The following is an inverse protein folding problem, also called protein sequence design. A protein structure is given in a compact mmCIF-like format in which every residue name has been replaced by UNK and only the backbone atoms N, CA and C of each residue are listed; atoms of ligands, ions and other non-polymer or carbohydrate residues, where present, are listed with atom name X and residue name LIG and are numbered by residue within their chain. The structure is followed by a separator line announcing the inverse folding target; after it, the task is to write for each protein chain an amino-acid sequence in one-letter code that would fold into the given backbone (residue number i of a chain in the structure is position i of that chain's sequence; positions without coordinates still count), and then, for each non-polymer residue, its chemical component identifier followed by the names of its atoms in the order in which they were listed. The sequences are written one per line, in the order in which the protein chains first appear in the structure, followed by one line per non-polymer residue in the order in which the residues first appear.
data_IF_906702522191
#
_entry.id   IF_906702522191
#
_cell.length_a   1.000
_cell.length_b   1.000
_cell.length_c   1.000
_cell.angle_alpha   90.00
_cell.angle_beta   90.00
_cell.angle_gamma   90.00
#
_symmetry.space_group_name_H-M   'P 1'
#
loop_
_entity.id
_entity.type
_entity.pdbx_description
1 polymer ?
#
# COMPACT_ATOMS: atom_id res chain seq x y z
N UNK A 1 -28.56 36.46 24.25
CA UNK A 1 -27.37 36.60 23.57
C UNK A 1 -26.47 35.11 23.89
N UNK A 2 -26.72 34.36 22.76
CA UNK A 2 -25.66 32.87 22.68
C UNK A 2 -24.56 33.40 21.43
N UNK A 3 -23.31 32.55 21.99
CA UNK A 3 -22.66 32.01 21.23
C UNK A 3 -21.69 30.84 22.14
N UNK A 4 -21.18 30.21 21.30
CA UNK A 4 -21.26 29.68 19.79
C UNK A 4 -20.27 28.34 19.64
N UNK A 5 -20.22 27.49 19.22
CA UNK A 5 -19.40 26.46 18.83
C UNK A 5 -19.75 24.73 19.15
N UNK A 6 -19.85 24.68 17.98
CA UNK A 6 -20.94 22.73 17.46
C UNK A 6 -20.03 21.35 18.15
N UNK A 7 -20.96 20.32 18.24
CA UNK A 7 -20.48 19.28 18.67
C UNK A 7 -19.04 18.90 17.94
N UNK A 8 -18.51 18.47 19.49
CA UNK A 8 -17.02 18.10 19.28
C UNK A 8 -17.01 16.51 18.79
N UNK A 9 -16.95 16.62 17.55
CA UNK A 9 -17.14 15.29 16.59
C UNK A 9 -16.20 14.50 16.52
N UNK A 10 -16.42 13.26 16.51
CA UNK A 10 -15.61 11.71 16.49
C UNK A 10 -15.66 10.86 17.86
N UNK A 11 -16.71 10.39 17.50
CA UNK A 11 -17.41 8.75 18.12
C UNK A 11 -16.05 7.62 17.65
N UNK A 12 -14.99 7.49 19.02
CA UNK A 12 -14.45 6.48 18.87
C UNK A 12 -15.33 4.96 18.90
N UNK A 13 -15.75 4.16 18.01
CA UNK A 13 -16.40 3.42 17.59
C UNK A 13 -15.19 2.15 17.93
N UNK A 14 -15.18 1.47 19.39
CA UNK A 14 -14.28 0.60 19.69
C UNK A 14 -15.35 -0.84 19.05
N UNK A 15 -14.89 -1.41 18.23
CA UNK A 15 -15.69 -1.98 17.03
C UNK A 15 -14.95 -2.28 15.39
N UNK A 16 -14.27 -1.45 15.28
CA UNK A 16 -13.28 -2.05 13.85
C UNK A 16 -12.06 -2.08 14.04
N UNK A 17 -11.45 -2.98 13.46
CA UNK A 17 -9.88 -3.30 13.42
C UNK A 17 -9.25 -2.35 12.51
N UNK A 18 -8.70 -1.49 13.69
CA UNK A 18 -7.58 -0.33 12.85
C UNK A 18 -6.69 -0.98 12.38
N UNK A 19 -6.68 -1.63 11.22
CA UNK A 19 -5.07 -1.70 10.73
C UNK A 19 -5.81 -1.47 9.18
N UNK A 20 -5.66 0.15 9.34
CA UNK A 20 -6.06 1.23 8.02
C UNK A 20 -5.07 2.18 8.38
N UNK A 21 -4.85 2.91 7.22
CA UNK A 21 -4.17 4.08 7.40
C UNK A 21 -5.28 4.93 7.45
N UNK A 22 -5.45 6.19 8.57
CA UNK A 22 -6.22 6.59 8.62
C UNK A 22 -7.11 8.14 7.00
N UNK A 23 -7.77 7.60 6.78
CA UNK A 23 -8.69 8.55 5.68
C UNK A 23 -7.53 8.22 4.48
N UNK A 24 -7.72 6.82 3.72
CA UNK A 24 -7.18 6.85 2.85
C UNK A 24 -5.67 7.23 1.84
N UNK A 25 -5.18 6.85 2.67
CA UNK A 25 -3.50 7.45 2.16
C UNK A 25 -2.79 6.05 3.07
N UNK A 26 -2.54 5.29 1.44
CA UNK A 26 -1.54 4.34 1.70
C UNK A 26 -0.26 4.45 2.35
N UNK A 27 0.27 3.89 3.64
CA UNK A 27 1.37 3.96 4.26
C UNK A 27 2.07 3.12 3.96
N UNK A 28 3.00 3.08 2.88
CA UNK A 28 4.42 1.92 2.69
C UNK A 28 4.97 1.91 3.83
N UNK A 29 5.12 2.40 5.16
CA UNK A 29 6.02 2.06 5.98
C UNK A 29 5.26 0.85 6.89
N UNK A 30 3.97 0.67 6.46
CA UNK A 30 3.44 -1.05 7.07
C UNK A 30 3.84 -2.08 6.94
N UNK A 31 4.01 -2.18 5.44
CA UNK A 31 4.39 -3.11 5.07
C UNK A 31 5.77 -3.77 4.77
N UNK A 32 6.11 -2.70 5.53
CA UNK A 32 7.84 -2.87 4.92
C UNK A 32 8.38 -4.23 6.40
N UNK A 33 7.73 -4.21 7.54
CA UNK A 33 8.02 -5.61 8.15
C UNK A 33 7.48 -7.19 7.48
N UNK A 34 6.31 -6.72 6.53
CA UNK A 34 5.79 -8.36 5.82
C UNK A 34 7.09 -8.63 4.95
N UNK A 35 7.47 -6.97 4.02
CA UNK A 35 8.76 -7.31 3.23
C UNK A 35 9.94 -8.09 3.91
N UNK A 36 9.93 -7.48 4.97
CA UNK A 36 11.57 -7.97 5.86
C UNK A 36 11.19 -9.60 6.12
N UNK A 37 9.76 -9.82 6.79
CA UNK A 37 9.54 -11.30 6.96
C UNK A 37 9.91 -12.39 5.76
N UNK A 38 9.58 -12.00 4.30
CA UNK A 38 9.84 -12.34 3.43
C UNK A 38 11.47 -12.14 2.81
N UNK A 39 12.11 -11.71 2.89
CA UNK A 39 13.61 -11.10 2.61
C UNK A 39 14.23 -10.51 3.65
N UNK A 40 14.61 -11.48 4.69
CA UNK A 40 15.61 -10.68 5.80
C UNK A 40 16.72 -9.75 5.62
N UNK A 41 17.22 -10.04 4.59
CA UNK A 41 18.80 -8.82 4.69
C UNK A 41 17.80 -7.77 3.95
N UNK A 42 16.93 -7.27 3.67
CA UNK A 42 16.30 -6.14 2.97
C UNK A 42 16.58 -5.24 4.20
N UNK A 43 17.26 -3.87 4.02
CA UNK A 43 16.72 -2.72 4.71
C UNK A 43 15.64 -2.13 4.72
N UNK A 44 15.08 -1.50 5.58
CA UNK A 44 13.72 -0.64 6.14
C UNK A 44 14.22 0.22 4.86
N UNK A 45 15.07 0.88 4.62
CA UNK A 45 14.81 1.78 3.61
C UNK A 45 14.66 1.30 1.85
N UNK A 46 15.09 0.53 1.85
CA UNK A 46 15.00 -0.37 0.49
C UNK A 46 13.53 -1.41 0.48
N UNK A 47 13.46 -1.90 1.25
CA UNK A 47 11.96 -2.49 1.35
C UNK A 47 10.66 -1.29 1.05
N UNK A 48 10.87 -0.28 1.87
CA UNK A 48 9.79 1.01 1.73
C UNK A 48 9.99 1.63 0.86
N UNK A 49 11.49 1.84 -0.17
CA UNK A 49 10.97 2.29 -1.14
C UNK A 49 10.12 1.20 -2.53
N UNK A 50 10.34 -0.01 -2.33
CA UNK A 50 10.28 -1.09 -2.91
C UNK A 50 8.54 -0.98 -3.02
N UNK A 51 8.40 -1.23 -1.63
CA UNK A 51 6.37 -0.37 -1.13
C UNK A 51 5.61 0.26 -2.09
N UNK A 52 6.95 1.72 -2.07
CA UNK A 52 6.46 2.88 -2.34
C UNK A 52 6.16 2.73 -3.66
N UNK A 53 6.93 2.05 -4.67
CA UNK A 53 7.33 2.03 -5.73
C UNK A 53 6.33 1.38 -6.54
N UNK A 54 6.22 -0.15 -6.16
CA UNK A 54 4.82 -0.71 -6.44
C UNK A 54 3.44 -0.42 -5.98
N UNK A 55 3.30 0.28 -5.32
CA UNK A 55 1.97 0.99 -4.94
C UNK A 55 1.96 1.92 -6.02
N UNK A 56 2.86 2.84 -6.02
CA UNK A 56 2.68 3.93 -7.83
C UNK A 56 2.21 3.57 -8.62
N UNK A 57 3.26 2.34 -9.22
CA UNK A 57 2.76 1.62 -10.20
C UNK A 57 1.57 1.12 -10.34
N UNK A 58 1.09 0.56 -9.33
CA UNK A 58 -0.27 0.12 -9.12
C UNK A 58 -1.55 0.81 -9.55
N UNK A 59 -0.96 1.87 -8.85
CA UNK A 59 -2.03 3.12 -8.72
C UNK A 59 -2.26 4.11 -10.01
N UNK A 60 -1.28 3.96 -11.10
CA UNK A 60 -0.94 4.47 -12.08
C UNK A 60 -2.07 3.84 -13.07
N UNK A 61 -1.64 2.59 -13.16
CA UNK A 61 -2.33 1.45 -13.95
C UNK A 61 -3.12 1.34 -13.70
N UNK A 62 -3.85 1.47 -12.67
CA UNK A 62 -5.03 1.52 -11.93
C UNK A 62 -6.04 2.37 -12.37
N UNK A 63 -5.68 4.10 -12.66
CA UNK A 63 -6.18 5.20 -12.96
C UNK A 63 -6.02 4.97 -14.63
N UNK A 64 -5.10 4.17 -15.28
CA UNK A 64 -5.22 4.37 -16.94
C UNK A 64 -6.12 3.43 -17.18
N UNK A 65 -6.94 2.41 -16.75
CA UNK A 65 -7.54 1.06 -17.19
C UNK A 65 -9.14 1.58 -16.79
N UNK A 66 -9.05 2.99 -15.65
CA UNK A 66 -10.54 2.90 -14.88
C UNK A 66 -10.93 2.18 -13.91
N UNK A 67 -9.94 0.74 -13.32
CA UNK A 67 -10.10 -0.26 -12.20
C UNK A 67 -9.77 0.17 -11.04
N UNK A 68 -10.01 -0.58 -10.53
CA UNK A 68 -9.62 -0.54 -8.86
C UNK A 68 -8.46 -1.29 -8.96
N UNK A 69 -7.79 -0.47 -8.31
CA UNK A 69 -6.20 -1.03 -7.72
C UNK A 69 -5.64 -2.81 -7.65
N UNK A 70 -6.73 -3.75 -7.00
CA UNK A 70 -7.07 -4.86 -6.83
C UNK A 70 -6.95 -5.82 -8.71
N UNK A 71 -7.36 -5.02 -9.53
CA UNK A 71 -7.51 -5.25 -10.96
C UNK A 71 -6.53 -5.45 -11.63
N UNK A 72 -5.63 -4.83 -11.38
CA UNK A 72 -4.45 -4.72 -12.19
C UNK A 72 -3.87 -5.86 -12.31
N UNK A 73 -3.62 -6.66 -13.72
CA UNK A 73 -2.67 -7.54 -14.14
C UNK A 73 -1.37 -7.53 -13.37
N UNK A 74 -0.70 -8.69 -12.93
CA UNK A 74 0.13 -9.22 -12.09
C UNK A 74 1.44 -8.44 -13.45
N UNK A 75 1.40 -9.50 -14.26
CA UNK A 75 2.15 -9.19 -15.71
C UNK A 75 2.73 -7.39 -16.15
N UNK A 76 1.41 -7.20 -15.91
CA UNK A 76 1.67 -5.25 -16.62
C UNK A 76 2.70 -4.71 -14.99
N UNK A 77 2.26 -5.39 -13.96
CA UNK A 77 2.79 -4.28 -12.81
C UNK A 77 4.55 -5.34 -12.34
N UNK A 78 4.66 -5.91 -12.96
CA UNK A 78 6.35 -6.68 -12.95
C UNK A 78 6.56 -6.20 -14.42
N UNK A 79 6.06 -6.26 -15.83
CA UNK A 79 6.78 -5.51 -17.00
C UNK A 79 7.03 -4.15 -16.67
N UNK A 80 6.65 -3.56 -15.79
CA UNK A 80 6.74 -1.85 -15.57
C UNK A 80 8.46 -2.26 -14.17
N UNK A 81 7.91 -2.50 -13.39
CA UNK A 81 8.94 -3.31 -12.41
C UNK A 81 10.25 -3.93 -13.22
N UNK A 82 9.75 -4.78 -13.90
CA UNK A 82 11.52 -5.10 -14.15
C UNK A 82 12.41 -4.62 -15.03
N UNK A 83 12.10 -3.32 -15.24
CA UNK A 83 13.36 -2.58 -15.76
C UNK A 83 14.81 -3.01 -14.62
N UNK A 84 14.83 -3.34 -13.60
CA UNK A 84 15.98 -3.24 -13.12
C UNK A 84 16.63 -4.60 -12.89
N UNK A 85 17.81 -5.24 -13.24
CA UNK A 85 18.08 -6.66 -13.39
C UNK A 85 19.34 -6.26 -12.54
N UNK A 86 18.86 -6.65 -10.89
CA UNK A 86 19.53 -6.21 -9.68
C UNK A 86 18.79 -7.10 -8.57
N UNK A 87 19.32 -7.34 -7.18
CA UNK A 87 18.96 -8.23 -6.06
C UNK A 87 17.84 -7.21 -5.59
N UNK A 88 16.95 -6.03 -6.68
CA UNK A 88 15.68 -5.52 -6.21
C UNK A 88 14.72 -6.76 -6.55
N UNK A 89 14.73 -7.71 -7.30
CA UNK A 89 13.95 -8.77 -7.83
C UNK A 89 13.43 -9.36 -6.41
N UNK A 90 13.69 -9.71 -5.55
CA UNK A 90 13.10 -10.27 -4.79
C UNK A 90 12.37 -9.42 -3.63
N UNK A 91 13.24 -8.23 -3.24
CA UNK A 91 12.42 -7.33 -2.58
C UNK A 91 11.22 -6.58 -3.34
N UNK A 92 11.33 -6.45 -4.35
CA UNK A 92 10.49 -6.13 -5.09
C UNK A 92 9.05 -6.68 -5.36
N UNK A 93 9.14 -8.04 -5.83
CA UNK A 93 8.23 -9.61 -5.47
C UNK A 93 8.26 -9.87 -4.12
N UNK A 94 8.40 -9.47 -3.01
CA UNK A 94 8.01 -9.42 -1.81
C UNK A 94 6.95 -8.13 -1.19
N UNK A 95 7.72 -6.83 -2.00
CA UNK A 95 6.79 -5.74 -2.13
C UNK A 95 5.20 -6.27 -2.53
N UNK A 96 5.45 -6.52 -3.89
CA UNK A 96 4.23 -6.72 -4.77
C UNK A 96 3.63 -7.53 -4.13
N UNK A 97 3.88 -9.05 -3.56
CA UNK A 97 2.82 -9.58 -2.97
C UNK A 97 2.39 -9.17 -1.42
N UNK A 98 3.18 -8.46 -0.86
CA UNK A 98 2.59 -7.56 0.17
C UNK A 98 1.39 -6.19 -0.25
N UNK A 99 1.95 -5.54 -1.40
CA UNK A 99 0.93 -4.62 -1.67
C UNK A 99 -0.20 -5.05 -1.94
N UNK A 100 -0.31 -6.34 -3.10
CA UNK A 100 -1.43 -7.06 -3.28
C UNK A 100 -2.59 -7.32 -2.56
N UNK A 101 -1.67 -8.29 -1.45
CA UNK A 101 -2.43 -8.68 0.26
C UNK A 101 -3.50 -7.84 0.43
N UNK A 102 -2.76 -6.59 0.85
CA UNK A 102 -3.33 -4.99 1.73
C UNK A 102 -4.36 -4.79 0.72
N UNK A 103 -4.14 -4.42 -0.66
CA UNK A 103 -5.34 -3.75 -1.39
C UNK A 103 -6.33 -5.50 -1.53
N UNK A 104 -6.29 -5.98 -1.50
CA UNK A 104 -7.54 -7.48 -1.37
C UNK A 104 -7.99 -7.56 -0.01
N UNK A 105 -7.18 -7.06 1.13
CA UNK A 105 -7.54 -7.57 2.39
C UNK A 105 -8.39 -5.90 2.88
N UNK A 106 -8.48 -5.07 1.86
CA UNK A 106 -8.46 -3.53 2.47
C UNK A 106 -9.55 -3.00 1.49
N UNK A 107 -9.47 -3.01 0.15
CA UNK A 107 -10.43 -2.72 -0.70
C UNK A 107 -10.45 -1.00 -0.76
N UNK A 108 -8.74 -0.98 -1.42
CA UNK A 108 -8.59 0.32 -1.57
C UNK A 108 -9.39 0.71 -3.05
N UNK A 109 -10.66 1.35 -2.63
CA UNK A 109 -11.38 1.63 -3.70
C UNK A 109 -11.36 3.22 -4.16
#
# INVERSE_FOLDING_TARGET
MPAGGGPLGGDWVSGERVFGPPAGTFDADWLVPVVREAVPDASHERAREAVARVWAVLREEAAHRGCAPAEVPEDVVGSRLGSSDQPADRVDEAALTAVRAAVRAYGAR
#
